data_IF_869512358675
#
_entry.id   IF_869512358675
#
_cell.length_a   1.000
_cell.length_b   1.000
_cell.length_c   1.000
_cell.angle_alpha   90.00
_cell.angle_beta   90.00
_cell.angle_gamma   90.00
#
_symmetry.space_group_name_H-M   'P 1'
#
loop_
_entity.id
_entity.type
_entity.pdbx_description
1 polymer ?
#
# COMPACT_ATOMS: atom_id res chain seq x y z
N UNK A 1 -14.00 23.09 20.82
CA UNK A 1 -12.41 22.40 21.84
C UNK A 1 -11.83 22.29 21.37
N UNK A 2 -10.51 22.51 21.94
CA UNK A 2 -9.09 22.73 21.40
C UNK A 2 -8.99 21.27 21.26
N UNK A 3 -8.46 20.42 20.61
CA UNK A 3 -7.61 18.97 20.29
C UNK A 3 -6.54 18.97 21.17
N UNK A 4 -6.18 18.09 22.04
CA UNK A 4 -5.01 17.54 22.51
C UNK A 4 -4.57 15.83 22.24
N UNK A 5 -3.46 16.21 22.84
CA UNK A 5 -2.75 14.65 22.57
C UNK A 5 -1.44 14.56 23.69
N UNK A 6 -1.70 13.17 24.39
CA UNK A 6 -1.16 12.58 25.66
C UNK A 6 -0.48 11.33 24.58
N UNK A 7 0.95 11.79 24.40
CA UNK A 7 1.48 10.27 24.79
C UNK A 7 2.19 9.49 25.86
N UNK A 8 1.53 8.75 26.18
CA UNK A 8 2.06 7.49 27.28
C UNK A 8 3.43 6.92 27.09
N UNK A 9 3.33 6.10 25.63
CA UNK A 9 4.39 6.05 25.74
C UNK A 9 5.38 5.58 23.81
N UNK A 10 5.89 6.50 23.47
CA UNK A 10 6.63 6.22 22.40
C UNK A 10 8.29 4.93 22.48
N UNK A 11 8.24 4.48 21.50
CA UNK A 11 9.45 3.38 21.11
C UNK A 11 9.07 3.60 19.45
N UNK A 12 10.23 3.18 18.50
CA UNK A 12 10.33 3.02 17.72
C UNK A 12 9.46 2.63 16.56
N UNK A 13 8.74 1.29 17.27
CA UNK A 13 8.20 0.50 16.29
C UNK A 13 6.36 0.88 16.96
N UNK A 14 6.48 1.41 18.36
CA UNK A 14 5.51 1.50 19.17
C UNK A 14 5.45 3.05 19.45
N UNK A 15 3.52 3.60 19.72
CA UNK A 15 3.25 4.77 20.01
C UNK A 15 2.08 4.32 20.72
N UNK A 16 1.91 4.55 21.69
CA UNK A 16 0.76 4.82 23.09
C UNK A 16 0.03 6.18 22.75
N UNK A 17 -1.04 6.69 22.68
CA UNK A 17 -1.40 7.82 22.72
C UNK A 17 -3.16 8.09 23.01
N UNK A 18 -3.36 9.26 24.33
CA UNK A 18 -4.86 9.72 23.79
C UNK A 18 -4.50 10.71 22.96
N UNK A 19 -5.82 10.55 22.62
CA UNK A 19 -6.13 11.61 21.66
C UNK A 19 -7.89 12.41 21.83
N UNK A 20 -7.79 13.57 22.41
CA UNK A 20 -8.93 14.43 22.73
C UNK A 20 -9.76 15.73 21.87
N UNK A 21 -10.47 15.89 22.30
CA UNK A 21 -11.28 16.91 21.67
C UNK A 21 -11.30 16.63 19.81
N UNK A 22 -11.54 15.54 19.56
CA UNK A 22 -12.06 15.42 17.95
C UNK A 22 -13.46 14.70 18.20
N UNK A 23 -13.79 14.51 17.44
CA UNK A 23 -15.15 13.63 16.67
C UNK A 23 -14.83 12.19 16.44
N UNK A 24 -15.36 10.88 16.77
CA UNK A 24 -15.46 9.43 16.28
C UNK A 24 -14.83 9.68 14.68
N UNK A 25 -15.57 10.18 14.00
CA UNK A 25 -15.68 10.20 12.79
C UNK A 25 -13.76 10.39 12.08
N UNK A 26 -13.52 12.03 12.73
CA UNK A 26 -12.29 12.32 12.65
C UNK A 26 -11.36 10.89 13.11
N UNK A 27 -11.37 10.57 14.13
CA UNK A 27 -11.01 9.68 15.03
C UNK A 27 -11.03 8.26 14.48
N UNK A 28 -11.39 7.74 13.60
CA UNK A 28 -11.78 6.46 12.65
C UNK A 28 -11.20 6.98 11.57
N UNK A 29 -11.39 7.67 10.92
CA UNK A 29 -10.62 8.39 9.61
C UNK A 29 -8.58 8.54 9.62
N UNK A 30 -9.00 8.58 10.93
CA UNK A 30 -7.34 9.39 10.97
C UNK A 30 -6.46 7.42 11.54
N UNK A 31 -7.50 6.50 12.34
CA UNK A 31 -6.97 5.59 12.54
C UNK A 31 -6.95 4.62 10.87
N UNK A 32 -7.58 4.98 9.72
CA UNK A 32 -7.96 3.82 8.68
C UNK A 32 -6.53 4.36 7.59
N UNK A 33 -6.17 6.26 7.45
CA UNK A 33 -5.39 6.89 7.19
C UNK A 33 -3.72 5.85 7.38
N UNK A 34 -3.86 5.63 8.73
CA UNK A 34 -2.20 5.05 8.90
C UNK A 34 -1.90 3.70 8.60
N UNK A 35 -3.23 3.57 8.47
CA UNK A 35 -2.92 1.59 8.01
C UNK A 35 -3.08 1.73 6.39
N UNK A 36 -3.78 2.61 5.70
CA UNK A 36 -4.06 1.83 4.18
C UNK A 36 -3.34 3.08 3.48
N UNK A 37 -3.50 4.44 3.62
CA UNK A 37 -3.01 5.75 2.81
C UNK A 37 -1.69 6.29 2.91
N UNK A 38 -0.71 5.51 3.61
CA UNK A 38 0.92 5.87 4.00
C UNK A 38 1.66 5.37 2.80
N UNK A 39 2.35 5.96 1.85
CA UNK A 39 3.35 5.54 1.24
C UNK A 39 4.40 4.90 1.40
N UNK A 40 4.55 3.58 1.21
CA UNK A 40 5.70 3.45 1.28
C UNK A 40 6.64 2.39 0.32
N UNK A 41 7.68 1.72 0.34
CA UNK A 41 8.21 1.28 -0.74
C UNK A 41 8.23 -0.65 -0.28
N UNK A 42 7.86 -1.37 -1.36
CA UNK A 42 7.72 -2.73 -1.16
C UNK A 42 8.29 -3.21 -2.71
N UNK A 43 8.54 -4.58 -3.04
CA UNK A 43 9.14 -5.22 -3.93
C UNK A 43 8.17 -5.74 -4.57
N UNK A 44 7.50 -5.13 -5.94
CA UNK A 44 6.32 -5.06 -6.68
C UNK A 44 6.64 -6.10 -8.27
N UNK A 45 7.67 -5.92 -8.55
CA UNK A 45 8.50 -6.94 -10.16
C UNK A 45 9.62 -8.20 -9.45
N UNK A 46 9.12 -9.06 -9.95
CA UNK A 46 10.28 -9.98 -9.03
C UNK A 46 11.20 -10.62 -10.82
N UNK A 47 11.74 -10.59 -11.30
CA UNK A 47 12.55 -11.20 -12.75
C UNK A 47 13.65 -12.28 -12.36
N UNK A 48 12.62 -13.48 -12.37
CA UNK A 48 13.91 -15.08 -11.93
C UNK A 48 14.82 -15.24 -13.48
N UNK A 49 16.16 -14.98 -13.40
CA UNK A 49 17.02 -15.42 -14.07
C UNK A 49 17.30 -17.14 -13.68
N UNK A 50 17.11 -17.73 -12.99
CA UNK A 50 16.97 -19.13 -12.48
C UNK A 50 16.75 -19.19 -11.17
N UNK A 51 15.63 -20.13 -10.70
CA UNK A 51 15.38 -21.21 -9.77
C UNK A 51 15.11 -22.20 -9.97
N UNK A 52 15.97 -23.21 -9.06
CA UNK A 52 16.13 -24.45 -8.78
C UNK A 52 16.03 -24.93 -7.66
N UNK A 53 15.34 -24.19 -6.90
CA UNK A 53 14.57 -24.45 -5.45
C UNK A 53 13.45 -25.07 -6.24
N UNK A 54 12.97 -25.72 -4.31
CA UNK A 54 11.44 -26.48 -3.91
C UNK A 54 10.60 -25.65 -4.53
N UNK A 55 10.43 -24.32 -4.60
CA UNK A 55 9.50 -23.21 -4.41
C UNK A 55 9.30 -22.61 -5.56
N UNK A 56 8.03 -22.80 -6.28
CA UNK A 56 7.71 -22.24 -7.36
C UNK A 56 7.93 -20.63 -7.31
N UNK A 57 8.50 -20.08 -8.54
CA UNK A 57 8.54 -18.55 -8.45
C UNK A 57 7.39 -17.80 -8.17
N UNK A 58 5.88 -18.17 -8.34
CA UNK A 58 4.96 -17.08 -7.48
C UNK A 58 5.12 -17.25 -6.46
N UNK A 59 5.42 -18.31 -5.56
CA UNK A 59 5.72 -18.25 -3.70
C UNK A 59 6.91 -17.44 -3.36
N UNK A 60 7.74 -17.62 -4.08
CA UNK A 60 9.01 -16.73 -4.16
C UNK A 60 8.97 -15.31 -4.15
N UNK A 61 8.20 -14.91 -4.74
CA UNK A 61 8.13 -13.67 -5.62
C UNK A 61 7.09 -12.66 -4.29
N UNK A 62 5.88 -13.89 -4.06
CA UNK A 62 4.95 -13.43 -3.13
C UNK A 62 5.64 -12.90 -1.39
N UNK A 63 6.56 -13.87 -1.78
CA UNK A 63 6.88 -13.73 -0.26
C UNK A 63 8.69 -12.54 0.32
N UNK A 64 9.10 -12.19 -1.23
CA UNK A 64 9.60 -11.02 -1.50
C UNK A 64 8.61 -9.81 -1.41
N UNK A 65 7.65 -9.66 -2.30
CA UNK A 65 6.89 -8.45 -2.27
C UNK A 65 6.75 -8.41 -0.41
N UNK A 66 6.41 -9.28 0.29
CA UNK A 66 6.22 -9.17 1.75
C UNK A 66 7.48 -8.73 3.11
N UNK A 67 8.07 -8.46 2.38
CA UNK A 67 10.10 -8.13 3.01
C UNK A 67 9.26 -6.86 2.86
N UNK A 68 9.66 -6.51 4.41
CA UNK A 68 9.25 -4.38 4.73
C UNK A 68 10.87 -3.83 4.43
N UNK A 69 10.80 -2.90 3.46
CA UNK A 69 12.12 -1.88 2.86
C UNK A 69 11.89 -0.93 4.45
N UNK A 70 13.12 -0.21 4.28
CA UNK A 70 12.82 1.24 5.12
C UNK A 70 12.19 2.07 3.90
N UNK A 71 11.38 2.87 4.39
CA UNK A 71 10.54 3.71 3.55
C UNK A 71 10.80 4.68 4.26
N UNK A 72 11.51 5.27 5.34
CA UNK A 72 11.60 6.90 5.08
C UNK A 72 11.71 7.78 4.58
N UNK A 73 10.84 8.95 4.65
CA UNK A 73 10.93 9.92 3.90
C UNK A 73 10.46 9.82 2.35
N UNK A 74 9.51 8.66 2.23
CA UNK A 74 9.03 8.26 0.66
C UNK A 74 8.52 8.72 -0.26
N UNK A 75 7.58 9.60 0.72
CA UNK A 75 7.05 10.90 -0.48
C UNK A 75 7.44 11.67 -1.28
N UNK A 76 8.58 12.22 -0.67
CA UNK A 76 9.78 12.94 -1.11
C UNK A 76 11.01 12.20 -1.84
N UNK A 77 11.21 10.82 -1.25
CA UNK A 77 12.38 10.43 -1.67
C UNK A 77 12.50 9.24 -2.91
N UNK A 78 11.17 9.40 -3.03
CA UNK A 78 10.57 8.34 -4.50
C UNK A 78 9.45 8.82 -5.30
N UNK A 79 10.03 8.83 -6.41
CA UNK A 79 8.21 9.36 -7.50
C UNK A 79 7.33 7.86 -7.75
N UNK A 80 5.87 7.79 -7.79
CA UNK A 80 5.13 7.28 -8.51
C UNK A 80 5.78 6.46 -9.41
N UNK A 81 5.60 5.62 -9.78
CA UNK A 81 6.15 4.77 -11.37
C UNK A 81 4.91 5.63 -12.58
N UNK A 82 3.60 5.32 -12.09
CA UNK A 82 2.76 6.28 -12.76
C UNK A 82 3.06 7.87 -13.48
N UNK A 83 3.66 8.77 -12.45
CA UNK A 83 3.95 9.74 -12.40
C UNK A 83 5.77 10.56 -12.76
N UNK A 84 6.17 9.02 -13.06
CA UNK A 84 7.70 9.20 -13.84
C UNK A 84 7.48 9.35 -15.76
N UNK A 85 8.19 10.39 -15.43
CA UNK A 85 8.58 10.22 -17.23
C UNK A 85 9.59 9.33 -17.96
N UNK A 86 9.63 8.40 -17.25
CA UNK A 86 10.69 7.03 -17.97
C UNK A 86 9.26 6.14 -18.31
N UNK A 87 9.75 5.09 -19.17
CA UNK A 87 9.11 3.98 -19.79
C UNK A 87 9.29 2.91 -19.24
N UNK A 88 10.06 2.19 -18.64
CA UNK A 88 10.19 1.01 -17.78
C UNK A 88 10.55 1.43 -16.78
N UNK A 89 10.96 2.18 -16.13
CA UNK A 89 11.46 2.64 -14.78
C UNK A 89 12.41 2.98 -14.86
N UNK A 90 13.05 4.23 -13.65
CA UNK A 90 14.62 4.40 -13.35
C UNK A 90 14.98 4.42 -11.73
N UNK A 91 16.18 5.39 -11.38
CA UNK A 91 16.46 5.60 -10.47
C UNK A 91 15.71 6.29 -9.41
N UNK A 92 15.01 6.68 -9.90
CA UNK A 92 13.74 7.98 -9.07
C UNK A 92 12.55 7.52 -9.02
N UNK A 93 12.61 6.59 -9.43
CA UNK A 93 10.76 5.81 -9.17
C UNK A 93 10.85 3.94 -9.23
N UNK A 94 12.09 4.06 -9.34
CA UNK A 94 12.59 2.37 -8.87
C UNK A 94 13.66 2.39 -7.96
N UNK A 95 13.92 0.53 -7.31
CA UNK A 95 14.97 0.86 -6.65
C UNK A 95 15.22 -1.14 -6.98
N UNK A 96 16.28 -1.01 -7.60
CA UNK A 96 16.90 -2.98 -7.76
C UNK A 96 17.91 -3.25 -6.64
N UNK A 97 17.11 -4.52 -5.97
CA UNK A 97 17.43 -5.44 -5.40
C UNK A 97 17.93 -6.78 -5.74
N UNK A 98 18.79 -7.99 -5.94
CA UNK A 98 19.22 -8.49 -6.25
C UNK A 98 20.09 -9.66 -5.19
N UNK A 99 19.17 -11.21 -5.59
CA UNK A 99 19.44 -12.44 -4.95
C UNK A 99 20.60 -13.32 -5.67
N UNK A 100 21.63 -13.52 -5.77
CA UNK A 100 22.71 -14.68 -6.28
C UNK A 100 23.28 -15.24 -5.60
N UNK A 101 22.83 -16.38 -5.24
CA UNK A 101 22.98 -17.60 -4.47
C UNK A 101 22.50 -18.88 -5.11
N UNK A 102 24.48 -19.63 -5.14
CA UNK A 102 24.10 -21.28 -5.35
C UNK A 102 24.60 -21.88 -3.71
N UNK A 103 23.82 -23.44 -3.24
CA UNK A 103 24.55 -24.15 -2.87
C UNK A 103 25.29 -24.84 -3.22
N UNK A 104 26.61 -25.22 -3.24
CA UNK A 104 27.80 -25.74 -3.55
C UNK A 104 28.35 -27.26 -2.87
N UNK A 105 27.60 -26.87 -1.32
CA UNK A 105 28.21 -27.46 -0.10
C UNK A 105 27.53 -28.93 0.05
N UNK A 106 28.14 -30.21 0.29
CA UNK A 106 27.39 -31.18 0.13
C UNK A 106 26.68 -31.59 1.65
N UNK A 107 25.53 -32.17 2.26
CA UNK A 107 25.17 -32.21 3.48
C UNK A 107 24.92 -31.27 4.10
N UNK A 108 25.22 -30.13 3.97
CA UNK A 108 24.08 -28.53 4.32
C UNK A 108 23.13 -27.86 3.83
N UNK A 109 22.36 -27.06 4.21
CA UNK A 109 21.24 -26.99 3.65
C UNK A 109 21.28 -25.09 3.82
N UNK A 110 21.26 -24.30 3.26
CA UNK A 110 21.69 -22.76 3.41
C UNK A 110 20.49 -22.16 2.55
N UNK A 111 20.15 -21.34 4.09
CA UNK A 111 18.60 -20.53 4.09
C UNK A 111 19.69 -19.15 3.12
N UNK A 112 18.65 -18.98 2.40
CA UNK A 112 18.55 -17.71 1.89
C UNK A 112 17.28 -16.49 2.97
N UNK A 113 18.01 -15.54 3.34
CA UNK A 113 17.09 -14.67 4.11
C UNK A 113 16.96 -13.01 3.39
N UNK A 114 15.93 -12.38 3.92
CA UNK A 114 15.93 -10.78 3.41
C UNK A 114 17.40 -10.35 3.82
N UNK A 115 18.57 -10.47 4.28
CA UNK A 115 19.58 -10.07 4.68
C UNK A 115 20.55 -10.71 3.17
N UNK A 116 20.20 -11.75 2.80
CA UNK A 116 20.87 -11.35 1.13
C UNK A 116 20.85 -10.81 0.12
N UNK A 117 19.22 -10.16 -0.10
CA UNK A 117 18.89 -8.53 -0.83
C UNK A 117 20.23 -7.97 -1.15
N UNK A 118 20.60 -7.69 -1.93
CA UNK A 118 21.60 -6.30 -2.21
C UNK A 118 21.01 -5.26 -2.78
N UNK A 119 21.06 -4.06 -2.88
CA UNK A 119 20.84 -3.21 -3.74
C UNK A 119 21.89 -3.00 -4.70
N UNK A 120 21.23 -2.78 -6.44
CA UNK A 120 22.44 -2.53 -7.18
C UNK A 120 21.90 -1.19 -7.74
N UNK A 121 23.05 -0.26 -7.87
CA UNK A 121 22.79 0.96 -8.69
C UNK A 121 22.29 0.14 -10.09
N UNK A 122 21.20 1.25 -10.54
CA UNK A 122 20.33 1.56 -12.15
C UNK A 122 21.56 1.58 -12.86
N UNK A 123 21.40 1.21 -13.83
CA UNK A 123 22.36 1.64 -15.60
C UNK A 123 21.97 3.33 -15.25
N UNK A 124 22.97 3.76 -15.79
CA UNK A 124 22.44 5.27 -16.24
C UNK A 124 21.90 5.85 -17.48
N UNK A 125 21.62 4.82 -18.57
CA UNK A 125 20.87 4.34 -19.55
C UNK A 125 19.58 4.42 -19.49
N UNK A 126 19.09 3.93 -18.21
CA UNK A 126 17.47 4.16 -17.45
C UNK A 126 17.33 5.15 -17.02
N UNK A 127 17.30 6.47 -17.65
CA UNK A 127 16.78 7.55 -16.55
C UNK A 127 17.69 8.93 -16.71
N UNK A 128 17.64 9.79 -15.95
CA UNK A 128 18.27 10.68 -15.23
C UNK A 128 19.70 10.52 -15.00
N UNK A 129 20.08 8.93 -15.42
CA UNK A 129 20.97 8.99 -13.95
C UNK A 129 21.04 8.61 -12.63
N UNK A 130 21.85 8.67 -11.99
CA UNK A 130 21.90 8.48 -10.69
C UNK A 130 21.32 10.33 -9.79
N UNK A 131 20.90 11.09 -10.63
CA UNK A 131 20.47 12.65 -10.54
C UNK A 131 19.08 12.74 -10.15
N UNK A 132 18.83 13.53 -9.36
CA UNK A 132 17.75 13.58 -8.79
C UNK A 132 17.87 14.59 -7.43
N UNK A 133 16.43 15.38 -7.46
CA UNK A 133 16.56 15.95 -5.94
C UNK A 133 15.69 14.98 -5.35
N UNK A 134 15.29 14.09 -5.51
CA UNK A 134 14.15 12.77 -4.53
C UNK A 134 15.45 11.94 -4.22
N UNK A 135 16.67 11.92 -5.30
CA UNK A 135 17.41 10.65 -4.62
C UNK A 135 18.28 11.39 -2.96
N UNK A 136 18.56 12.90 -3.40
CA UNK A 136 19.05 13.56 -2.48
C UNK A 136 18.49 13.73 -0.92
N UNK A 137 17.53 13.33 -1.02
CA UNK A 137 16.34 13.16 -0.16
C UNK A 137 16.09 11.74 0.50
N UNK A 138 16.82 10.85 0.00
CA UNK A 138 17.08 9.35 0.72
C UNK A 138 17.80 9.55 1.75
N UNK A 139 17.56 8.57 2.55
CA UNK A 139 18.34 8.36 3.95
C UNK A 139 19.01 6.94 3.62
N UNK A 140 20.32 7.08 3.67
CA UNK A 140 21.28 5.40 3.37
C UNK A 140 20.89 4.36 3.57
N UNK A 141 19.65 3.98 4.62
CA UNK A 141 19.23 2.65 5.05
C UNK A 141 17.92 2.36 3.60
N UNK A 142 17.29 3.66 3.13
CA UNK A 142 16.11 3.79 2.32
C UNK A 142 16.27 2.38 1.24
N UNK A 143 15.39 1.84 1.37
CA UNK A 143 15.27 0.65 0.61
C UNK A 143 15.80 -0.65 0.64
N UNK A 144 16.87 -0.25 2.05
CA UNK A 144 17.13 -1.92 2.43
C UNK A 144 15.69 -2.80 3.17
N UNK A 145 16.40 -3.95 3.42
CA UNK A 145 15.52 -5.16 4.05
C UNK A 145 15.59 -4.25 5.25
N UNK A 146 14.61 -4.28 6.32
CA UNK A 146 13.95 -3.65 7.38
C UNK A 146 15.22 -4.77 8.53
N UNK A 147 15.29 -5.93 8.30
CA UNK A 147 16.45 -6.75 9.45
C UNK A 147 17.52 -6.15 9.31
N UNK A 148 18.41 -5.38 8.12
CA UNK A 148 19.96 -5.07 8.08
C UNK A 148 19.85 -3.68 8.52
N UNK A 149 18.60 -2.93 8.95
CA UNK A 149 18.98 -1.70 9.33
C UNK A 149 19.21 -1.77 10.54
N UNK A 150 20.11 -0.81 10.93
CA UNK A 150 20.94 -1.23 12.28
C UNK A 150 19.89 -0.53 13.89
N UNK A 151 18.99 0.12 13.17
CA UNK A 151 18.48 0.25 14.54
C UNK A 151 16.64 -0.75 14.97
N UNK A 152 16.98 -1.60 14.06
CA UNK A 152 15.91 -2.67 13.92
C UNK A 152 16.79 -3.88 15.04
N UNK A 153 16.04 -4.46 15.81
CA UNK A 153 16.53 -5.80 16.32
C UNK A 153 15.88 -7.22 16.10
N UNK A 154 15.46 -6.97 15.20
CA UNK A 154 14.84 -7.88 14.57
C UNK A 154 15.20 -9.65 13.43
N UNK A 155 14.74 -10.51 13.14
CA UNK A 155 15.35 -11.44 12.67
C UNK A 155 15.76 -11.35 11.31
N UNK A 156 16.13 -11.98 10.67
CA UNK A 156 16.37 -11.76 8.64
C UNK A 156 14.72 -12.87 8.66
N UNK A 157 14.04 -12.07 7.59
CA UNK A 157 13.07 -13.21 7.07
C UNK A 157 13.84 -14.38 6.03
N UNK A 158 13.27 -15.60 6.39
CA UNK A 158 13.09 -16.63 5.64
C UNK A 158 12.71 -16.57 4.11
N UNK A 159 13.58 -16.48 2.90
CA UNK A 159 13.02 -16.48 1.95
C UNK A 159 12.52 -18.42 1.06
N UNK A 160 13.82 -18.58 1.36
CA UNK A 160 14.09 -20.19 0.54
C UNK A 160 15.10 -20.73 1.60
N UNK A 161 14.93 -22.06 1.61
CA UNK A 161 16.14 -23.34 1.69
C UNK A 161 16.87 -23.84 0.50
N UNK A 162 17.89 -23.85 0.41
CA UNK A 162 18.60 -24.69 -0.83
C UNK A 162 19.44 -25.69 -0.27
N UNK A 163 19.05 -27.06 -1.21
CA UNK A 163 20.21 -27.98 -0.73
C UNK A 163 21.08 -27.72 -2.30
N UNK A 164 22.21 -28.47 -1.72
CA UNK A 164 23.41 -28.72 -2.86
C UNK A 164 23.16 -29.23 -4.04
N UNK A 165 23.54 -28.03 -4.93
CA UNK A 165 23.18 -28.21 -6.40
C UNK A 165 21.90 -26.71 -6.75
N UNK A 166 21.17 -26.47 -5.24
CA UNK A 166 20.30 -25.82 -6.19
C UNK A 166 20.92 -24.17 -6.07
N UNK A 167 20.15 -23.37 -7.08
CA UNK A 167 20.41 -22.10 -6.89
C UNK A 167 19.50 -21.34 -6.91
N UNK A 168 18.98 -20.00 -6.45
CA UNK A 168 18.27 -18.65 -6.60
C UNK A 168 18.67 -17.51 -7.25
N UNK A 169 18.52 -16.91 -9.00
CA UNK A 169 19.38 -15.96 -9.38
C UNK A 169 17.94 -15.35 -9.70
N UNK A 170 17.85 -14.00 -8.45
CA UNK A 170 16.51 -12.95 -9.10
C UNK A 170 16.51 -11.40 -8.97
N UNK A 171 16.19 -10.70 -9.84
CA UNK A 171 16.08 -8.96 -9.89
C UNK A 171 14.81 -8.95 -9.37
N UNK A 172 14.89 -7.98 -8.30
CA UNK A 172 13.45 -7.09 -7.59
C UNK A 172 13.08 -5.89 -7.97
N UNK A 173 12.37 -5.56 -8.31
CA UNK A 173 12.39 -4.16 -8.29
C UNK A 173 11.26 -3.48 -7.38
N UNK A 174 11.91 -2.70 -6.36
CA UNK A 174 10.64 -1.75 -5.78
C UNK A 174 10.17 -0.47 -5.62
N UNK A 175 8.63 -0.46 -5.99
CA UNK A 175 8.24 0.16 -6.17
C UNK A 175 6.96 1.27 -4.86
N UNK A 176 7.29 1.97 -4.88
CA UNK A 176 6.09 3.26 -4.06
C UNK A 176 4.86 2.67 -4.12
N UNK A 177 3.84 2.77 -3.50
CA UNK A 177 2.37 2.17 -3.11
C UNK A 177 2.10 2.62 -1.84
N UNK A 178 0.24 2.40 -1.83
CA UNK A 178 -0.20 2.67 -0.39
C UNK A 178 -1.10 1.19 -0.30
N UNK A 179 -1.04 0.89 1.11
CA UNK A 179 -1.77 -0.68 1.30
C UNK A 179 -2.72 -0.55 0.94
N UNK A 180 -3.98 0.33 0.46
CA UNK A 180 -5.13 0.38 -0.59
C UNK A 180 -4.89 -0.58 -1.83
N UNK A 181 -3.88 -0.51 -2.51
CA UNK A 181 -3.72 -1.60 -3.46
C UNK A 181 -2.98 -2.95 -3.26
N UNK A 182 -2.39 -2.80 -2.02
CA UNK A 182 -1.80 -4.00 -1.85
C UNK A 182 -1.38 -3.92 -0.15
N UNK A 183 -1.63 -5.01 0.39
CA UNK A 183 -1.19 -5.26 1.94
C UNK A 183 0.19 -5.14 1.89
N UNK A 184 0.87 -5.48 1.03
CA UNK A 184 2.77 -5.23 1.30
C UNK A 184 2.71 -3.37 1.59
N UNK A 185 2.53 -2.46 1.29
CA UNK A 185 2.47 -1.01 1.30
C UNK A 185 1.69 -1.15 2.95
N UNK A 186 1.40 -1.49 3.99
CA UNK A 186 1.20 -1.13 4.64
C UNK A 186 2.30 -1.50 6.26
N UNK A 187 2.05 0.02 6.46
CA UNK A 187 3.38 0.24 7.43
C UNK A 187 3.17 0.02 8.72
N UNK A 188 1.85 -0.74 9.31
CA UNK A 188 1.72 -0.71 10.31
C UNK A 188 1.10 -2.46 10.42
N UNK A 189 1.80 -2.86 11.41
CA UNK A 189 0.92 -4.17 12.13
C UNK A 189 -0.49 -4.39 12.45
N UNK A 190 -0.86 -3.62 13.64
CA UNK A 190 -1.84 -3.37 14.23
C UNK A 190 -1.85 -1.60 14.68
N UNK A 191 -3.27 -0.94 14.95
CA UNK A 191 -3.65 -0.06 15.24
C UNK A 191 -4.87 -0.39 16.55
N UNK A 192 -4.38 0.01 17.99
CA UNK A 192 -5.04 -0.47 18.65
C UNK A 192 -6.10 0.64 18.68
N UNK A 193 -7.21 1.06 18.91
CA UNK A 193 -8.14 1.68 18.84
C UNK A 193 -9.31 1.51 20.15
N UNK A 194 -9.92 2.31 20.97
CA UNK A 194 -10.76 2.13 22.27
C UNK A 194 -10.83 3.59 22.27
N UNK A 195 -12.34 3.48 22.69
CA UNK A 195 -13.29 4.96 23.47
C UNK A 195 -13.71 4.32 24.62
N UNK A 196 -14.43 5.03 25.44
CA UNK A 196 -15.47 4.86 26.48
C UNK A 196 -15.26 3.33 27.11
N UNK A 197 -14.63 3.18 28.01
CA UNK A 197 -14.02 1.94 28.31
C UNK A 197 -15.06 1.22 29.11
N UNK A 198 -16.19 2.10 30.27
CA UNK A 198 -16.68 1.93 30.97
C UNK A 198 -18.60 1.89 30.01
N UNK A 199 -18.39 2.01 28.81
CA UNK A 199 -19.73 1.89 28.34
C UNK A 199 -20.64 2.53 28.55
N UNK A 200 -20.29 4.08 29.03
CA UNK A 200 -20.81 5.43 29.66
C UNK A 200 -22.29 5.75 28.52
N UNK A 201 -21.70 5.46 27.56
CA UNK A 201 -22.56 5.85 26.28
C UNK A 201 -23.53 5.19 25.77
N UNK A 202 -23.22 3.41 26.11
CA UNK A 202 -24.27 2.47 25.69
C UNK A 202 -24.29 2.49 24.34
N UNK A 203 -22.95 2.54 24.04
CA UNK A 203 -22.37 2.27 22.35
C UNK A 203 -22.52 0.64 21.95
N UNK A 204 -21.93 -0.04 23.05
CA UNK A 204 -22.22 -1.89 23.20
C UNK A 204 -23.50 -1.98 24.08
N UNK A 205 -24.13 -2.94 23.40
CA UNK A 205 -24.95 -3.75 24.69
C UNK A 205 -24.14 -5.36 25.20
N UNK A 206 -23.70 -5.08 26.23
CA UNK A 206 -23.00 -6.77 26.68
C UNK A 206 -23.72 -7.92 26.91
N UNK A 207 -23.54 -9.05 26.32
CA UNK A 207 -23.98 -9.50 26.41
C UNK A 207 -23.60 -10.55 27.31
N UNK A 208 -24.21 -11.58 28.30
CA UNK A 208 -23.56 -12.51 29.87
C UNK A 208 -24.78 -12.97 29.90
N UNK A 209 -23.84 -14.07 30.47
CA UNK A 209 -25.46 -15.40 30.89
C UNK A 209 -25.72 -15.20 32.31
N UNK A 210 -24.34 -14.64 33.30
CA UNK A 210 -24.58 -14.78 34.59
C UNK A 210 -24.48 -13.21 35.52
N UNK A 211 -23.29 -13.37 35.00
CA UNK A 211 -22.78 -11.47 35.74
C UNK A 211 -21.64 -10.82 34.77
N UNK A 212 -22.74 -9.19 33.78
CA UNK A 212 -21.85 -8.70 33.23
C UNK A 212 -20.35 -8.41 33.51
N UNK A 213 -20.01 -8.17 35.29
CA UNK A 213 -18.80 -7.80 35.16
C UNK A 213 -17.63 -8.72 35.31
N UNK A 214 -18.25 -9.85 35.75
CA UNK A 214 -16.94 -10.89 35.74
C UNK A 214 -16.86 -11.79 34.40
N UNK A 215 -17.93 -11.34 33.60
CA UNK A 215 -17.51 -12.24 32.51
C UNK A 215 -17.25 -10.89 31.23
N UNK A 216 -17.08 -9.93 31.48
CA UNK A 216 -16.50 -8.37 30.47
C UNK A 216 -15.21 -8.24 31.52
N UNK A 217 -14.14 -7.98 31.72
CA UNK A 217 -13.21 -7.62 31.87
C UNK A 217 -12.57 -5.89 31.52
N UNK A 218 -12.30 -4.73 32.61
CA UNK A 218 -12.61 -3.81 32.21
C UNK A 218 -10.61 -3.92 31.48
N UNK A 219 -10.76 -2.88 30.57
CA UNK A 219 -9.98 -2.51 29.54
C UNK A 219 -8.30 -1.42 30.69
N UNK A 220 -7.14 -1.95 30.38
CA UNK A 220 -6.17 -0.83 30.91
C UNK A 220 -6.98 0.78 30.72
N UNK A 221 -7.70 1.07 30.02
CA UNK A 221 -7.96 2.29 29.83
C UNK A 221 -9.05 2.83 30.85
N UNK A 222 -9.64 1.70 31.10
CA UNK A 222 -10.88 2.20 32.82
C UNK A 222 -9.63 2.86 33.49
N UNK A 223 -8.73 2.82 34.06
CA UNK A 223 -7.64 3.46 34.60
C UNK A 223 -8.08 5.19 34.80
N UNK A 224 -7.66 5.32 33.64
CA UNK A 224 -7.65 7.18 33.38
C UNK A 224 -9.22 7.79 33.12
N UNK A 225 -10.24 6.98 33.34
CA UNK A 225 -11.80 7.33 33.38
C UNK A 225 -12.16 6.78 34.58
N UNK A 226 -12.96 7.92 35.11
CA UNK A 226 -13.38 7.86 36.69
C UNK A 226 -14.99 6.80 36.36
N UNK A 227 -14.94 5.63 37.28
CA UNK A 227 -16.41 4.51 37.04
C UNK A 227 -17.75 5.52 36.88
N UNK A 228 -18.77 4.99 36.30
CA UNK A 228 -20.11 5.11 36.45
C UNK A 228 -20.75 5.27 38.00
N UNK A 229 -21.36 5.73 38.23
CA UNK A 229 -21.88 5.66 40.05
C UNK A 229 -23.18 4.88 39.43
N UNK A 230 -23.77 4.03 40.22
CA UNK A 230 -25.01 3.54 39.99
C UNK A 230 -26.44 3.73 39.68
N UNK A 231 -26.09 4.96 40.59
CA UNK A 231 -27.01 6.05 40.62
C UNK A 231 -27.51 7.26 39.39
N UNK A 232 -26.35 7.52 38.64
CA UNK A 232 -25.87 8.30 37.23
C UNK A 232 -27.18 8.19 36.67
N UNK A 233 -27.98 9.13 36.03
CA UNK A 233 -28.69 8.85 35.20
C UNK A 233 -27.85 8.96 33.95
N UNK A 234 -28.65 8.28 33.29
CA UNK A 234 -28.08 8.13 31.55
C UNK A 234 -28.01 9.78 31.31
N UNK A 235 -26.83 9.92 30.36
CA UNK A 235 -26.67 11.28 29.79
C UNK A 235 -26.58 11.00 28.22
N UNK A 236 -27.44 11.34 27.89
CA UNK A 236 -28.27 11.37 26.18
C UNK A 236 -27.68 12.27 25.28
N UNK A 237 -26.60 13.13 26.43
CA UNK A 237 -26.05 14.59 25.05
C UNK A 237 -24.61 14.10 24.95
N UNK A 238 -24.35 12.98 25.86
CA UNK A 238 -22.57 13.06 25.78
C UNK A 238 -22.47 12.39 24.49
N UNK A 239 -21.00 13.04 23.93
CA UNK A 239 -20.87 12.60 23.02
C UNK A 239 -19.11 11.88 23.48
N UNK A 240 -18.42 10.68 22.20
CA UNK A 240 -17.17 10.25 22.34
C UNK A 240 -15.98 11.50 22.14
N UNK A 241 -15.43 11.42 22.81
CA UNK A 241 -14.57 12.99 23.40
C UNK A 241 -13.04 12.00 23.71
N UNK A 242 -12.87 11.17 23.57
CA UNK A 242 -11.11 10.73 24.46
C UNK A 242 -11.48 9.31 23.41
N UNK A 243 -10.11 9.22 22.53
CA UNK A 243 -10.19 8.20 22.04
C UNK A 243 -8.46 7.64 22.28
N UNK A 244 -8.22 6.48 22.58
CA UNK A 244 -7.17 5.58 22.88
C UNK A 244 -6.40 4.69 21.74
N UNK A 245 -4.81 4.89 21.47
CA UNK A 245 -4.85 4.66 20.54
C UNK A 245 -2.98 4.21 20.55
N UNK A 246 -2.85 2.61 19.90
CA UNK A 246 -2.12 1.89 20.66
C UNK A 246 -1.47 1.61 18.81
N UNK A 247 -0.63 2.03 18.27
CA UNK A 247 0.22 1.99 16.89
C UNK A 247 1.49 0.84 16.95
N UNK A 248 1.45 0.26 16.07
CA UNK A 248 2.49 -0.99 15.87
C UNK A 248 3.01 -0.78 14.41
N UNK A 249 4.03 -0.33 13.95
CA UNK A 249 4.82 -0.69 12.73
C UNK A 249 5.23 -1.99 12.30
N UNK A 250 5.80 -2.41 11.27
CA UNK A 250 6.49 -3.19 11.14
C UNK A 250 7.87 -3.11 10.34
N UNK A 251 8.09 -1.64 10.94
CA UNK A 251 10.01 -1.10 10.95
C UNK A 251 9.98 -0.75 9.87
N UNK A 252 9.35 -0.57 8.29
CA UNK A 252 9.26 -0.05 7.20
C UNK A 252 9.34 1.50 7.55
N UNK A 253 8.66 2.06 8.63
CA UNK A 253 8.70 3.15 9.31
C UNK A 253 8.86 3.35 10.56
N UNK A 254 9.25 4.49 11.34
CA UNK A 254 9.12 5.02 12.96
C UNK A 254 7.36 5.10 13.05
N UNK A 255 6.86 4.59 14.16
CA UNK A 255 5.45 4.98 14.80
C UNK A 255 5.33 6.42 14.56
N UNK A 256 6.54 6.86 15.00
CA UNK A 256 6.16 8.57 15.67
C UNK A 256 5.22 9.35 13.69
N UNK A 257 6.35 8.82 12.67
CA UNK A 257 6.37 8.78 11.09
C UNK A 257 5.11 8.58 10.84
N UNK A 258 4.74 7.65 10.89
CA UNK A 258 3.13 7.09 10.79
C UNK A 258 2.24 8.09 10.89
N UNK A 259 2.32 8.14 12.28
CA UNK A 259 1.13 9.25 13.22
C UNK A 259 1.34 10.68 12.14
N UNK A 260 2.37 10.71 12.27
CA UNK A 260 2.77 12.04 11.73
C UNK A 260 1.79 12.24 10.35
N UNK A 261 2.74 11.69 9.46
CA UNK A 261 1.72 11.33 7.94
C UNK A 261 0.98 11.03 7.64
N UNK A 262 0.12 10.83 8.60
CA UNK A 262 -1.23 10.10 8.16
C UNK A 262 -2.17 11.69 8.75
N UNK A 263 -1.61 12.40 9.53
CA UNK A 263 -2.09 13.66 9.66
C UNK A 263 -1.85 14.83 8.22
N UNK A 264 -0.43 14.55 7.68
CA UNK A 264 0.01 15.24 6.36
C UNK A 264 -1.10 14.38 5.68
N UNK A 265 -1.27 13.27 5.21
CA UNK A 265 -2.12 13.33 3.93
C UNK A 265 -3.47 13.35 4.25
N UNK A 266 -3.74 13.51 5.20
CA UNK A 266 -5.53 13.82 5.32
C UNK A 266 -5.69 15.19 5.24
N UNK A 267 -4.66 16.14 6.20
CA UNK A 267 -4.67 17.91 5.85
C UNK A 267 -4.71 18.02 4.07
N UNK A 268 -3.54 17.11 3.29
CA UNK A 268 -3.30 17.11 1.79
C UNK A 268 -4.42 17.22 0.79
N UNK A 269 -5.00 15.79 1.36
CA UNK A 269 -6.39 15.46 0.61
C UNK A 269 -7.77 16.66 1.09
N UNK A 270 -7.74 17.27 2.28
CA UNK A 270 -8.55 18.25 2.28
C UNK A 270 -8.44 19.34 1.58
N UNK A 271 -7.37 19.51 0.96
CA UNK A 271 -6.84 20.96 0.62
C UNK A 271 -6.85 20.76 -0.83
N UNK A 272 -6.97 19.33 -1.38
CA UNK A 272 -6.71 19.18 -2.69
C UNK A 272 -8.38 19.45 -2.65
N UNK A 273 -9.45 18.93 -2.17
CA UNK A 273 -11.47 18.81 -2.62
C UNK A 273 -11.29 19.99 -2.48
N UNK A 274 -10.72 21.36 -1.51
CA UNK A 274 -11.05 22.66 -1.42
C UNK A 274 -10.46 23.02 -2.91
N UNK A 275 -9.19 22.67 -3.50
CA UNK A 275 -8.56 23.76 -4.57
C UNK A 275 -9.68 22.84 -5.76
N UNK A 276 -10.42 21.89 -5.77
CA UNK A 276 -11.12 21.19 -6.57
C UNK A 276 -12.58 21.81 -6.82
N UNK A 277 -13.12 22.47 -5.58
CA UNK A 277 -13.96 23.50 -5.49
C UNK A 277 -14.10 24.51 -5.95
N UNK A 278 -12.72 25.46 -5.94
CA UNK A 278 -12.40 26.48 -6.17
C UNK A 278 -12.42 26.71 -7.54
N UNK A 279 -12.18 25.33 -7.83
CA UNK A 279 -11.33 25.75 -9.65
C UNK A 279 -12.11 24.23 -10.02
N UNK A 280 -13.60 24.38 -10.07
CA UNK A 280 -13.86 23.10 -10.80
C UNK A 280 -14.16 22.91 -12.61
N UNK A 281 -13.66 21.86 -12.43
CA UNK A 281 -13.39 21.62 -13.80
C UNK A 281 -14.21 21.95 -14.99
N UNK A 282 -14.20 22.75 -15.87
CA UNK A 282 -14.84 23.30 -16.84
C UNK A 282 -15.39 22.04 -17.79
N UNK A 283 -16.61 22.16 -17.98
CA UNK A 283 -17.65 20.61 -18.39
C UNK A 283 -16.66 20.12 -19.74
N UNK A 284 -15.66 20.75 -20.43
CA UNK A 284 -15.13 20.50 -21.86
C UNK A 284 -13.97 19.34 -21.38
N UNK A 285 -13.50 19.39 -20.31
CA UNK A 285 -12.76 18.03 -19.87
C UNK A 285 -14.01 16.68 -19.76
N UNK A 286 -14.60 16.45 -19.61
CA UNK A 286 -15.89 15.30 -19.82
C UNK A 286 -16.23 14.74 -20.91
N UNK A 287 -15.70 15.44 -22.21
CA UNK A 287 -15.99 14.84 -23.58
C UNK A 287 -15.02 13.99 -24.29
N UNK A 288 -14.85 12.58 -23.55
CA UNK A 288 -14.24 11.31 -23.97
C UNK A 288 -14.16 11.31 -25.86
N UNK A 289 -15.19 12.12 -26.61
CA UNK A 289 -15.09 11.82 -27.78
C UNK A 289 -14.24 12.98 -29.01
N UNK A 290 -13.43 13.55 -28.58
CA UNK A 290 -12.48 14.66 -28.70
C UNK A 290 -11.07 14.39 -28.03
N UNK A 291 -9.93 13.84 -28.55
CA UNK A 291 -8.57 13.53 -27.97
C UNK A 291 -8.67 14.55 -29.30
N UNK A 292 -8.07 15.23 -29.14
CA UNK A 292 -6.82 16.25 -29.79
C UNK A 292 -6.00 15.37 -30.51
N UNK A 293 -6.15 14.29 -31.41
CA UNK A 293 -4.84 14.00 -32.09
C UNK A 293 -3.57 15.10 -32.18
N UNK A 294 -2.76 15.35 -31.50
CA UNK A 294 -1.39 16.37 -31.60
C UNK A 294 -0.61 15.87 -32.90
N UNK A 295 -1.04 16.49 -33.82
CA UNK A 295 -0.50 16.50 -35.02
C UNK A 295 0.97 16.59 -34.81
N UNK A 296 1.95 15.65 -34.65
CA UNK A 296 2.96 15.89 -34.63
C UNK A 296 3.50 16.50 -36.23
N UNK A 297 4.30 17.36 -36.45
CA UNK A 297 4.58 17.74 -37.58
C UNK A 297 5.52 17.06 -37.39
N UNK A 298 5.55 16.25 -39.03
CA UNK A 298 6.72 15.27 -39.70
C UNK A 298 7.82 16.34 -39.45
N UNK A 299 8.82 15.42 -39.43
CA UNK A 299 10.10 16.04 -40.14
C UNK A 299 10.63 16.45 -41.48
N UNK A 300 10.56 17.81 -42.34
CA UNK A 300 10.80 18.18 -43.34
C UNK A 300 11.98 17.21 -44.08
N UNK A 301 11.69 16.16 -44.48
CA UNK A 301 12.99 15.38 -45.14
C UNK A 301 13.34 16.25 -46.54
N UNK A 302 14.43 16.90 -45.70
CA UNK A 302 15.68 17.08 -47.04
C UNK A 302 15.67 16.21 -48.18
N UNK A 303 15.58 16.25 -49.66
CA UNK A 303 15.77 15.48 -50.47
C UNK A 303 17.18 14.92 -50.47
N UNK A 304 18.10 13.66 -50.38
CA UNK A 304 18.88 13.12 -51.45
C UNK A 304 18.83 11.44 -51.09
N UNK A 305 18.82 10.99 -52.41
CA UNK A 305 19.74 9.75 -51.85
C UNK A 305 18.81 8.67 -51.97
N UNK A 306 18.82 7.67 -53.73
CA UNK A 306 18.10 6.59 -53.93
C UNK A 306 18.11 5.05 -53.45
N UNK A 307 17.80 4.26 -52.87
CA UNK A 307 17.87 2.91 -53.06
C UNK A 307 16.98 2.39 -53.22
N UNK A 308 16.37 0.70 -54.00
CA UNK A 308 15.38 0.34 -54.71
C UNK A 308 14.71 0.04 -53.36
N UNK A 309 13.95 -0.56 -53.75
CA UNK A 309 12.67 -1.85 -52.56
C UNK A 309 12.14 -2.76 -54.07
N UNK A 310 12.76 -4.18 -53.57
CA UNK A 310 11.44 -4.91 -54.14
C UNK A 310 10.53 -4.93 -53.36
N UNK A 311 8.79 -5.09 -53.97
CA UNK A 311 7.98 -5.58 -53.82
C UNK A 311 7.70 -6.94 -52.91
N UNK A 312 6.62 -6.97 -51.98
CA UNK A 312 5.42 -8.10 -52.46
C UNK A 312 4.49 -7.60 -51.61
N UNK A 313 3.39 -7.44 -52.42
CA UNK A 313 1.52 -7.09 -51.28
C UNK A 313 1.81 -8.88 -51.04
N UNK A 314 0.86 -9.20 -50.18
CA UNK A 314 -0.54 -10.04 -50.48
C UNK A 314 -1.49 -9.28 -48.98
N UNK A 315 -2.56 -8.72 -48.82
CA UNK A 315 -3.61 -8.71 -49.89
C UNK A 315 -4.95 -8.65 -48.88
N UNK A 316 -5.65 -7.23 -49.39
CA UNK A 316 -7.13 -7.10 -48.57
C UNK A 316 -8.01 -7.84 -48.83
N UNK A 317 -9.06 -8.06 -48.13
CA UNK A 317 -10.52 -8.36 -48.41
C UNK A 317 -11.02 -7.75 -47.49
N UNK A 318 -12.64 -7.25 -48.16
CA UNK A 318 -13.40 -5.81 -47.76
C UNK A 318 -15.03 -6.23 -46.87
N UNK A 319 -15.16 -4.61 -46.25
CA UNK A 319 -16.39 -5.10 -45.69
C UNK A 319 -17.67 -5.56 -46.81
N UNK A 320 -18.57 -5.96 -46.80
CA UNK A 320 -20.04 -5.98 -47.03
C UNK A 320 -21.19 -6.24 -46.67
N UNK A 321 -21.71 -5.10 -46.71
CA UNK A 321 -23.04 -4.91 -46.04
C UNK A 321 -24.21 -5.78 -46.81
N UNK A 322 -24.80 -6.34 -46.05
CA UNK A 322 -26.17 -7.52 -46.67
C UNK A 322 -27.09 -7.64 -45.44
N UNK A 323 -28.11 -7.31 -46.01
CA UNK A 323 -29.65 -7.77 -44.97
C UNK A 323 -30.06 -8.62 -45.03
N UNK A 324 -30.73 -9.30 -44.49
CA UNK A 324 -31.69 -10.60 -44.14
C UNK A 324 -31.80 -10.94 -42.85
N UNK A 325 -32.97 -11.40 -42.27
CA UNK A 325 -34.09 -11.78 -41.48
C UNK A 325 -33.35 -13.31 -40.73
N UNK A 326 -33.90 -13.32 -39.88
CA UNK A 326 -34.87 -14.01 -39.13
C UNK A 326 -34.08 -15.13 -37.73
N UNK A 327 -34.50 -15.05 -36.73
CA UNK A 327 -34.83 -16.56 -35.87
C UNK A 327 -33.44 -15.85 -34.68
N UNK A 328 -34.78 -16.34 -33.55
CA UNK A 328 -34.36 -16.51 -32.23
C UNK A 328 -33.37 -16.46 -31.55
N UNK A 329 -33.38 -16.03 -30.05
CA UNK A 329 -33.64 -17.03 -28.45
C UNK A 329 -32.40 -16.93 -28.24
N UNK A 330 -32.19 -16.52 -26.60
CA UNK A 330 -32.40 -16.44 -25.64
C UNK A 330 -31.54 -15.50 -24.72
N UNK A 331 -31.68 -14.50 -23.89
CA UNK A 331 -31.62 -13.86 -23.01
C UNK A 331 -31.76 -14.75 -21.64
N UNK A 332 -30.52 -15.00 -20.93
CA UNK A 332 -30.69 -14.79 -19.77
C UNK A 332 -30.70 -14.16 -18.41
N UNK A 333 -31.58 -13.55 -18.37
CA UNK A 333 -32.15 -12.98 -17.11
C UNK A 333 -31.93 -13.03 -15.63
N UNK A 334 -31.21 -12.18 -15.13
CA UNK A 334 -31.26 -12.41 -14.13
C UNK A 334 -32.83 -12.41 -13.09
N UNK A 335 -33.22 -13.63 -12.02
CA UNK A 335 -34.32 -12.93 -11.33
C UNK A 335 -33.70 -12.27 -9.70
N UNK A 336 -34.19 -11.18 -9.43
CA UNK A 336 -34.12 -10.71 -8.83
C UNK A 336 -35.72 -11.51 -7.65
N UNK A 337 -35.19 -11.62 -6.37
CA UNK A 337 -36.11 -11.40 -4.74
C UNK A 337 -37.98 -12.01 -5.43
N UNK A 338 -38.47 -13.31 -4.30
CA UNK A 338 -39.26 -13.21 -3.17
C UNK A 338 -39.32 -14.17 -2.09
N UNK A 339 -39.63 -13.89 -1.31
CA UNK A 339 -40.02 -14.38 0.18
C UNK A 339 -39.65 -15.45 0.46
N UNK A 340 -39.84 -15.43 2.21
CA UNK A 340 -39.59 -16.52 3.12
C UNK A 340 -39.18 -17.52 3.28
N UNK A 341 -39.01 -18.09 4.97
CA UNK A 341 -38.44 -19.48 5.48
C UNK A 341 -37.53 -19.64 5.90
N UNK A 342 -37.41 -19.16 7.51
CA UNK A 342 -36.81 -19.21 8.96
C UNK A 342 -36.43 -20.85 8.82
N UNK A 343 -35.87 -20.89 9.32
CA UNK A 343 -35.66 -22.01 10.75
C UNK A 343 -34.12 -22.24 11.21
N UNK A 344 -34.33 -22.30 12.56
CA UNK A 344 -33.24 -22.15 13.36
C UNK A 344 -32.41 -23.79 12.96
N UNK A 345 -31.09 -23.47 14.02
CA UNK A 345 -30.57 -25.16 14.31
C UNK A 345 -29.52 -23.27 15.33
#
# INVERSE_FOLDING_TARGET
MNSTVTIRELKRDKCNFVLRGVNLGFANSFRRTMMADIPTVAIDLVEFESNTTVLPDEFIAHRLGMIPLVSTNCDESMKYTRECDCVEGCSLCMIELRIDFRCDRPGTTMNITSNHLEIRPMPDNWGPGNTGEELAKRTPEFGIPVSKSKDFSGFPILIASLRKGQELKVRCYAKKGIAKDHAKWSPCTAVGFEYDPYNKLRHTSYWFETDKAAEWPLSPNAAEEDAPLDDEPFDYDAEPDRFYYNVETDGSLTAKEVVLKALADMRSRAATIVFNIDNPPTSDAMDISEAPMAQMPLPTRAANGSYASPSTGWGTSPNGSGSGTGGQGTGWASPNVTAAGGWAV
#
